data_IF_148314807914
#
_entry.id   IF_148314807914
#
_cell.length_a   1.000
_cell.length_b   1.000
_cell.length_c   1.000
_cell.angle_alpha   90.00
_cell.angle_beta   90.00
_cell.angle_gamma   90.00
#
_symmetry.space_group_name_H-M   'P 1'
#
loop_
_entity.id
_entity.type
_entity.pdbx_description
1 polymer ?
#
# COMPACT_ATOMS: atom_id res chain seq x y z
N UNK A 1 -2.22 -2.14 -35.07
CA UNK A 1 -3.47 -1.90 -33.45
C UNK A 1 -2.76 -1.22 -32.87
N UNK A 2 -2.60 -0.03 -32.64
CA UNK A 2 -1.27 0.97 -31.66
C UNK A 2 -1.06 0.08 -30.16
N UNK A 3 0.13 0.26 -29.95
CA UNK A 3 0.83 -0.47 -29.07
C UNK A 3 0.18 -0.25 -27.93
N UNK A 4 -0.03 1.08 -27.84
CA UNK A 4 -0.95 1.89 -26.27
C UNK A 4 -2.19 1.35 -25.85
N UNK A 5 -2.85 1.18 -27.54
CA UNK A 5 -4.47 0.58 -27.35
C UNK A 5 -4.57 -0.44 -26.67
N UNK A 6 -3.27 -2.02 -27.01
CA UNK A 6 -2.94 -2.97 -26.43
C UNK A 6 -3.08 -3.14 -24.76
N UNK A 7 -1.56 -2.26 -24.65
CA UNK A 7 -1.68 -2.15 -23.25
C UNK A 7 -3.04 -1.32 -22.49
N UNK A 8 -3.48 -0.70 -22.89
CA UNK A 8 -4.99 0.04 -22.35
C UNK A 8 -5.87 -1.41 -21.95
N UNK A 9 -6.00 -1.69 -23.26
CA UNK A 9 -7.21 -3.21 -23.41
C UNK A 9 -6.97 -4.14 -22.21
N UNK A 10 -5.31 -4.32 -22.29
CA UNK A 10 -5.03 -5.29 -20.93
C UNK A 10 -5.16 -4.53 -19.99
N UNK A 11 -4.45 -3.62 -19.42
CA UNK A 11 -4.82 -2.89 -17.84
C UNK A 11 -6.95 -2.69 -17.56
N UNK A 12 -7.84 -2.45 -18.55
CA UNK A 12 -9.10 -2.54 -18.69
C UNK A 12 -9.27 -4.07 -18.35
N UNK A 13 -8.79 -5.42 -18.97
CA UNK A 13 -9.16 -6.49 -17.98
C UNK A 13 -8.06 -6.60 -16.27
N UNK A 14 -7.46 -6.78 -16.66
CA UNK A 14 -7.16 -6.61 -15.12
C UNK A 14 -7.62 -5.55 -14.12
N UNK A 15 -8.50 -4.59 -14.52
CA UNK A 15 -9.14 -3.28 -13.80
C UNK A 15 -10.72 -4.27 -13.41
N UNK A 16 -11.02 -5.17 -14.27
CA UNK A 16 -12.32 -6.00 -14.12
C UNK A 16 -12.10 -6.95 -12.66
N UNK A 17 -11.01 -7.53 -13.18
CA UNK A 17 -10.52 -9.03 -12.03
C UNK A 17 -10.35 -7.97 -10.90
N UNK A 18 -9.83 -6.44 -10.75
CA UNK A 18 -10.36 -5.87 -9.34
C UNK A 18 -11.19 -5.42 -8.97
N UNK A 19 -12.16 -5.19 -9.95
CA UNK A 19 -13.64 -4.48 -9.84
C UNK A 19 -14.48 -6.25 -9.25
N UNK A 20 -14.27 -7.13 -9.60
CA UNK A 20 -14.61 -8.49 -9.27
C UNK A 20 -14.38 -8.89 -7.78
N UNK A 21 -13.35 -8.74 -7.65
CA UNK A 21 -12.95 -9.25 -6.48
C UNK A 21 -13.41 -8.53 -5.19
N UNK A 22 -13.24 -7.19 -5.94
CA UNK A 22 -13.53 -6.05 -4.50
C UNK A 22 -15.26 -5.98 -4.54
N UNK A 23 -15.64 -6.45 -5.24
CA UNK A 23 -17.14 -6.89 -5.10
C UNK A 23 -17.31 -8.13 -4.09
N UNK A 24 -16.98 -8.79 -4.43
CA UNK A 24 -16.82 -10.42 -3.26
C UNK A 24 -16.10 -9.60 -1.93
N UNK A 25 -15.02 -9.42 -2.04
CA UNK A 25 -14.22 -9.22 -0.61
C UNK A 25 -14.79 -7.94 0.10
N UNK A 26 -15.53 -6.66 -0.11
CA UNK A 26 -15.95 -5.90 0.29
C UNK A 26 -16.93 -5.73 1.65
N UNK A 27 -17.12 -6.80 1.62
CA UNK A 27 -18.24 -6.38 2.86
C UNK A 27 -17.29 -7.06 4.22
N UNK A 28 -16.59 -8.77 3.96
CA UNK A 28 -15.59 -9.02 4.95
C UNK A 28 -14.78 -8.46 5.19
N UNK A 29 -13.85 -7.57 4.67
CA UNK A 29 -13.13 -7.09 4.43
C UNK A 29 -12.35 -6.12 4.40
N UNK A 30 -13.74 -4.66 4.54
CA UNK A 30 -13.44 -3.53 4.50
C UNK A 30 -12.59 -2.87 5.63
N UNK A 31 -12.12 -3.29 7.11
CA UNK A 31 -11.81 -2.69 7.65
C UNK A 31 -10.45 -3.54 7.75
N UNK A 32 -9.61 -4.62 6.86
CA UNK A 32 -8.61 -5.05 6.48
C UNK A 32 -7.40 -4.02 6.26
N UNK A 33 -6.45 -3.67 6.79
CA UNK A 33 -5.16 -2.86 5.90
C UNK A 33 -4.76 -3.25 4.86
N UNK A 34 -5.03 -4.87 3.75
CA UNK A 34 -4.46 -4.77 3.05
C UNK A 34 -5.79 -4.34 2.04
N UNK A 35 -7.01 -4.61 2.30
CA UNK A 35 -8.17 -4.37 1.47
C UNK A 35 -8.29 -2.95 1.50
N UNK A 36 -7.03 -1.64 2.28
CA UNK A 36 -7.25 -0.61 2.01
C UNK A 36 -6.05 0.00 1.07
N UNK A 37 -5.28 -1.31 0.82
CA UNK A 37 -4.18 -0.98 -0.20
C UNK A 37 -4.48 -1.67 -1.38
N UNK A 38 -5.59 -2.63 -1.58
CA UNK A 38 -6.13 -3.27 -2.65
C UNK A 38 -7.14 -1.88 -3.15
N UNK A 39 -7.54 -1.65 -2.40
CA UNK A 39 -8.61 -0.22 -2.48
C UNK A 39 -8.00 1.49 -3.53
N UNK A 40 -6.79 1.22 -2.86
CA UNK A 40 -5.91 2.60 -3.47
C UNK A 40 -5.76 1.72 -4.63
N UNK A 41 -5.03 0.73 -4.93
CA UNK A 41 -4.36 -0.04 -6.31
C UNK A 41 -6.00 0.21 -7.11
N UNK A 42 -6.98 -0.33 -7.14
CA UNK A 42 -7.98 -0.18 -7.52
C UNK A 42 -8.61 1.40 -8.32
N UNK A 43 -8.31 2.60 -7.09
CA UNK A 43 -8.75 3.53 -7.25
C UNK A 43 -7.85 4.60 -8.25
N UNK A 44 -6.29 4.38 -8.22
CA UNK A 44 -5.52 4.45 -9.33
C UNK A 44 -5.00 3.64 -10.44
N UNK A 45 -5.75 2.20 -10.16
CA UNK A 45 -6.10 2.17 -12.07
C UNK A 45 -7.31 2.10 -12.58
N UNK A 46 -8.68 2.40 -11.99
CA UNK A 46 -9.75 3.21 -12.10
C UNK A 46 -9.32 4.88 -13.25
N UNK A 47 -8.78 5.53 -12.12
CA UNK A 47 -8.30 7.07 -12.93
C UNK A 47 -7.52 7.17 -13.71
N UNK A 48 -6.56 5.68 -14.17
CA UNK A 48 -5.78 5.97 -15.31
C UNK A 48 -6.44 5.53 -16.67
N UNK A 49 -7.51 4.21 -16.30
CA UNK A 49 -8.55 3.61 -17.38
C UNK A 49 -9.45 5.52 -17.69
N UNK A 50 -10.43 6.25 -16.72
CA UNK A 50 -10.73 7.15 -16.98
C UNK A 50 -10.35 8.43 -17.95
N UNK A 51 -8.85 8.40 -17.64
CA UNK A 51 -8.09 9.31 -18.94
C UNK A 51 -8.29 8.58 -19.82
N UNK A 52 -8.14 7.25 -20.63
CA UNK A 52 -8.14 7.17 -22.02
C UNK A 52 -9.05 6.81 -22.07
N UNK A 53 -10.54 6.59 -21.60
CA UNK A 53 -11.89 5.99 -22.14
C UNK A 53 -12.07 7.68 -22.66
N UNK A 54 -11.84 8.43 -22.38
CA UNK A 54 -12.06 9.96 -22.49
C UNK A 54 -11.57 9.88 -24.10
N UNK A 55 -10.24 9.61 -23.87
CA UNK A 55 -9.48 9.77 -25.79
C UNK A 55 -10.04 8.79 -26.36
N UNK A 56 -10.32 7.89 -26.35
CA UNK A 56 -11.49 6.60 -26.89
C UNK A 56 -12.57 7.08 -27.68
N UNK A 57 -13.26 7.37 -26.83
CA UNK A 57 -14.82 7.86 -27.06
C UNK A 57 -14.91 9.50 -27.76
N UNK A 58 -13.68 10.31 -27.50
CA UNK A 58 -13.44 11.69 -28.65
C UNK A 58 -12.91 11.44 -30.02
N UNK A 59 -11.79 10.20 -29.91
CA UNK A 59 -11.08 10.49 -30.77
C UNK A 59 -9.66 12.12 -30.68
N UNK A 60 -9.88 12.38 -29.59
CA UNK A 60 -9.05 13.80 -29.19
C UNK A 60 -7.38 12.81 -28.61
N UNK A 61 -6.90 14.07 -28.66
CA UNK A 61 -5.38 13.44 -27.96
C UNK A 61 -5.53 13.83 -26.57
N UNK A 62 -4.48 13.64 -25.55
CA UNK A 62 -4.78 13.71 -24.44
C UNK A 62 -4.49 15.19 -23.92
N UNK A 63 -5.12 15.98 -23.31
CA UNK A 63 -4.67 17.62 -23.14
C UNK A 63 -3.18 17.55 -21.71
N UNK A 64 -2.61 18.37 -21.98
CA UNK A 64 -1.25 18.36 -21.40
C UNK A 64 -1.70 18.24 -19.57
N UNK A 65 -2.81 18.42 -19.05
CA UNK A 65 -3.24 18.77 -17.75
C UNK A 65 -3.34 16.71 -17.42
N UNK A 66 -4.10 16.04 -18.77
CA UNK A 66 -4.44 14.95 -18.26
C UNK A 66 -2.99 14.05 -18.70
N UNK A 67 -1.62 14.33 -19.45
CA UNK A 67 -0.69 13.72 -19.43
C UNK A 67 0.05 13.99 -18.21
N UNK A 68 0.52 15.31 -17.73
CA UNK A 68 0.80 15.39 -15.62
C UNK A 68 0.30 14.57 -14.85
N UNK A 69 -1.31 14.46 -15.19
CA UNK A 69 -1.75 13.44 -13.92
C UNK A 69 -1.67 12.45 -14.36
N UNK A 70 -1.36 11.58 -15.52
CA UNK A 70 -1.30 9.98 -15.74
C UNK A 70 0.80 10.13 -14.87
N UNK A 71 1.08 10.92 -15.83
CA UNK A 71 2.86 10.52 -14.58
C UNK A 71 2.63 10.86 -13.20
N UNK A 72 2.04 11.62 -12.32
CA UNK A 72 1.81 11.55 -11.11
C UNK A 72 1.16 10.14 -10.62
N UNK A 73 0.43 9.53 -11.30
CA UNK A 73 -0.27 8.32 -10.94
C UNK A 73 0.58 7.39 -11.25
N UNK A 74 1.10 7.53 -12.00
CA UNK A 74 2.12 6.45 -12.28
C UNK A 74 3.02 6.31 -11.38
N UNK A 75 3.67 7.29 -11.60
CA UNK A 75 4.66 7.95 -10.24
C UNK A 75 4.66 7.40 -8.93
N UNK A 76 3.24 8.12 -8.57
CA UNK A 76 3.06 7.53 -7.31
C UNK A 76 2.71 5.85 -7.17
N UNK A 77 1.81 5.30 -7.85
CA UNK A 77 1.80 4.06 -7.88
C UNK A 77 2.83 3.41 -7.97
N UNK A 78 4.26 3.47 -8.96
CA UNK A 78 5.25 2.43 -8.84
C UNK A 78 6.39 2.80 -7.91
N UNK A 79 6.91 3.95 -7.75
CA UNK A 79 7.79 4.34 -6.86
C UNK A 79 7.68 4.55 -4.90
N UNK A 80 6.48 4.74 -5.40
CA UNK A 80 5.72 4.96 -3.73
C UNK A 80 4.93 3.94 -3.12
N UNK A 81 3.90 3.52 -3.77
CA UNK A 81 2.90 2.35 -3.33
C UNK A 81 2.88 1.17 -3.42
N UNK A 82 4.16 1.05 -4.55
CA UNK A 82 4.10 -0.71 -4.93
C UNK A 82 4.92 -1.50 -3.87
N UNK A 83 5.73 -1.19 -2.98
CA UNK A 83 6.60 -1.86 -2.27
C UNK A 83 5.54 -1.98 -1.02
N UNK A 84 4.67 -1.16 -0.12
CA UNK A 84 3.84 -1.00 0.94
C UNK A 84 2.19 -2.37 0.08
N UNK A 85 1.76 -2.11 -0.93
CA UNK A 85 1.09 -2.82 -1.65
C UNK A 85 1.34 -4.31 -1.46
N UNK A 86 2.66 -4.45 -2.20
CA UNK A 86 2.85 -6.12 -2.52
C UNK A 86 3.68 -6.87 -1.04
N UNK A 87 3.78 -5.93 0.16
CA UNK A 87 3.86 -6.75 1.48
C UNK A 87 2.44 -6.71 2.44
N UNK A 88 1.50 -6.06 2.01
CA UNK A 88 0.23 -6.10 2.71
C UNK A 88 -1.03 -7.13 1.95
N UNK A 89 -0.51 -7.52 0.74
CA UNK A 89 -0.66 -8.31 0.06
C UNK A 89 -0.03 -9.90 0.35
N UNK A 90 1.27 -10.12 0.52
CA UNK A 90 2.23 -11.18 1.26
C UNK A 90 1.88 -11.46 2.25
N UNK A 91 1.22 -10.39 3.62
CA UNK A 91 0.84 -10.50 4.30
C UNK A 91 -0.86 -11.46 4.40
N UNK A 92 -0.97 -11.08 3.56
CA UNK A 92 -2.43 -12.06 3.16
C UNK A 92 -1.85 -13.44 3.50
N UNK A 93 -1.13 -13.94 2.74
CA UNK A 93 -0.53 -15.37 2.37
C UNK A 93 0.30 -15.66 3.18
N UNK A 94 0.74 -14.96 4.55
CA UNK A 94 1.40 -15.24 5.30
C UNK A 94 0.84 -15.80 6.47
N UNK A 95 -0.60 -15.34 6.71
CA UNK A 95 -1.67 -15.63 7.82
C UNK A 95 -2.22 -16.65 7.28
N UNK A 96 -2.29 -17.64 5.94
CA UNK A 96 -2.46 -19.05 6.03
C UNK A 96 -3.91 -19.12 5.70
N UNK A 97 -4.85 -19.03 6.24
CA UNK A 97 -6.63 -19.17 5.93
C UNK A 97 -7.06 -18.45 4.80
N UNK A 98 -6.45 -17.07 4.42
CA UNK A 98 -6.30 -16.36 2.93
C UNK A 98 -5.60 -16.90 1.68
N UNK A 99 -4.41 -17.65 1.68
CA UNK A 99 -3.35 -17.92 0.98
C UNK A 99 -3.60 -17.94 -0.57
N UNK A 100 -5.28 -18.21 -0.79
CA UNK A 100 -5.18 -18.05 -2.49
C UNK A 100 -5.59 -16.64 -3.06
N UNK A 101 -6.09 -16.14 -1.93
CA UNK A 101 -6.61 -14.66 -2.25
C UNK A 101 -5.17 -13.86 -2.33
N UNK A 102 -4.13 -14.45 -1.26
CA UNK A 102 -2.90 -13.37 -1.51
C UNK A 102 -2.38 -13.32 -2.78
N UNK A 103 -2.22 -14.95 -2.92
CA UNK A 103 -1.42 -15.03 -4.12
C UNK A 103 -2.08 -14.35 -5.48
N UNK A 104 -3.51 -14.79 -5.23
CA UNK A 104 -4.22 -13.82 -6.53
C UNK A 104 -3.94 -12.31 -6.66
N UNK A 105 -4.02 -11.54 -5.43
CA UNK A 105 -3.24 -10.00 -5.29
C UNK A 105 -2.28 -9.92 -5.62
N UNK A 106 -1.14 -11.17 -5.50
CA UNK A 106 0.19 -10.67 -5.75
C UNK A 106 0.14 -10.79 -7.45
N UNK A 107 -0.30 -11.66 -7.84
CA UNK A 107 -0.72 -11.48 -9.16
C UNK A 107 -1.20 -10.56 -9.93
N UNK A 108 -2.64 -10.16 -9.15
CA UNK A 108 -2.99 -8.93 -10.19
C UNK A 108 -2.69 -7.81 -9.83
N UNK A 109 -0.95 -7.60 -8.69
CA UNK A 109 -0.40 -6.29 -8.19
C UNK A 109 0.96 -6.73 -8.96
N UNK A 110 1.64 -7.56 -10.08
CA UNK A 110 2.64 -7.70 -10.94
C UNK A 110 1.82 -7.57 -12.11
N UNK A 111 1.11 -8.05 -12.77
CA UNK A 111 0.36 -7.57 -13.70
C UNK A 111 0.40 -5.81 -13.65
N UNK A 112 -0.69 -5.31 -13.05
CA UNK A 112 -0.72 -3.77 -12.63
C UNK A 112 0.44 -3.23 -13.01
N UNK A 113 1.53 -3.57 -12.40
CA UNK A 113 2.43 -2.88 -12.66
C UNK A 113 3.13 -3.35 -13.53
N UNK A 114 3.70 -4.33 -14.63
CA UNK A 114 4.22 -4.72 -15.56
C UNK A 114 3.54 -3.74 -16.78
N UNK A 115 2.02 -3.82 -16.38
CA UNK A 115 1.20 -2.60 -17.00
C UNK A 115 1.67 -1.38 -17.18
N UNK A 116 1.85 -0.71 -15.84
CA UNK A 116 2.01 0.51 -15.59
C UNK A 116 3.66 0.86 -15.91
N UNK A 117 4.60 -0.03 -15.85
CA UNK A 117 5.85 0.06 -16.42
C UNK A 117 5.74 0.30 -17.81
N UNK A 118 5.10 -0.37 -18.85
CA UNK A 118 4.82 -0.01 -19.97
C UNK A 118 3.98 1.09 -20.64
N UNK A 119 3.39 1.05 -19.56
CA UNK A 119 2.61 2.64 -20.08
C UNK A 119 3.33 3.66 -19.80
N UNK A 120 4.69 3.73 -19.03
CA UNK A 120 5.39 4.53 -18.59
C UNK A 120 6.43 4.84 -20.11
N UNK A 121 6.82 3.55 -20.08
CA UNK A 121 8.07 3.84 -21.11
C UNK A 121 7.51 4.31 -22.44
N UNK A 122 6.48 3.53 -22.61
CA UNK A 122 5.51 4.12 -23.88
C UNK A 122 5.34 6.03 -24.52
N UNK A 123 5.05 6.40 -23.06
CA UNK A 123 4.76 7.89 -22.97
C UNK A 123 5.81 8.99 -22.33
N UNK A 124 6.72 7.92 -22.65
CA UNK A 124 8.16 8.94 -21.69
C UNK A 124 8.38 10.39 -22.57
N UNK A 125 8.52 10.09 -24.12
CA UNK A 125 8.10 11.62 -24.71
C UNK A 125 7.35 12.37 -24.79
N UNK A 126 6.04 12.33 -24.36
CA UNK A 126 5.05 12.95 -23.68
C UNK A 126 5.36 13.52 -22.50
N UNK A 127 5.72 12.80 -21.68
CA UNK A 127 6.36 13.21 -20.41
C UNK A 127 7.21 14.48 -20.57
N UNK A 128 8.14 14.15 -21.17
CA UNK A 128 9.19 15.07 -21.31
C UNK A 128 8.78 16.24 -22.03
N UNK A 129 7.60 16.33 -23.32
CA UNK A 129 7.08 17.26 -23.13
C UNK A 129 6.32 18.38 -22.61
N UNK A 130 5.79 17.65 -21.45
CA UNK A 130 4.93 18.04 -20.46
C UNK A 130 5.82 18.27 -19.47
N UNK A 131 7.06 18.93 -18.81
CA UNK A 131 7.87 19.04 -17.93
C UNK A 131 8.01 18.05 -17.22
N UNK A 132 7.46 16.72 -17.10
CA UNK A 132 7.61 16.00 -15.89
C UNK A 132 8.38 15.33 -15.79
N UNK A 133 9.21 15.25 -16.97
CA UNK A 133 10.39 14.22 -16.62
C UNK A 133 11.91 15.25 -17.23
N UNK A 134 12.32 15.05 -16.32
CA UNK A 134 13.93 15.55 -16.16
C UNK A 134 14.85 15.04 -16.84
N UNK A 135 15.02 14.76 -18.63
CA UNK A 135 16.24 13.91 -18.89
C UNK A 135 17.33 14.58 -18.23
N UNK A 136 18.17 13.55 -17.40
CA UNK A 136 19.29 14.12 -16.74
C UNK A 136 20.57 14.12 -18.54
N UNK A 137 20.57 15.10 -18.51
CA UNK A 137 21.56 16.03 -19.37
C UNK A 137 23.24 15.20 -18.63
N UNK A 138 24.09 13.94 -19.09
CA UNK A 138 24.65 13.34 -18.99
C UNK A 138 26.19 13.71 -17.72
N UNK A 139 25.17 13.39 -16.32
CA UNK A 139 25.73 14.46 -15.44
C UNK A 139 27.62 13.60 -15.64
N UNK A 140 28.31 14.37 -16.03
CA UNK A 140 29.97 13.92 -16.05
C UNK A 140 30.19 12.97 -14.68
N UNK A 141 30.49 11.60 -14.70
CA UNK A 141 30.68 10.87 -13.93
C UNK A 141 31.53 11.29 -12.59
N UNK A 142 30.48 11.70 -11.39
CA UNK A 142 31.20 11.55 -9.96
C UNK A 142 31.13 10.10 -9.32
N UNK A 143 32.37 9.58 -9.60
CA UNK A 143 32.42 8.24 -9.23
C UNK A 143 31.51 7.79 -7.87
N UNK A 144 30.62 6.91 -7.75
CA UNK A 144 30.21 6.82 -6.35
C UNK A 144 30.72 4.90 -5.84
N UNK A 145 31.42 5.08 -4.88
CA UNK A 145 32.13 3.63 -4.22
C UNK A 145 30.55 2.88 -4.17
N UNK A 146 31.20 1.47 -4.36
CA UNK A 146 30.59 0.37 -4.34
C UNK A 146 30.54 0.26 -2.77
N UNK A 147 29.29 -0.37 -2.73
CA UNK A 147 29.37 -1.25 -1.17
C UNK A 147 27.83 -1.73 -1.32
N UNK A 148 27.99 -2.79 -2.07
CA UNK A 148 27.38 -4.14 -1.54
C UNK A 148 27.34 -5.00 -0.91
N UNK A 149 26.69 -4.74 0.32
CA UNK A 149 26.77 -6.10 1.32
C UNK A 149 25.44 -6.35 1.50
N UNK A 150 24.37 -7.17 0.94
CA UNK A 150 23.22 -7.95 1.22
C UNK A 150 23.73 -8.69 2.61
N UNK A 151 23.03 -8.79 3.54
CA UNK A 151 23.51 -9.15 4.58
C UNK A 151 22.46 -10.23 4.89
N UNK A 152 22.92 -11.15 4.49
CA UNK A 152 21.79 -12.21 4.60
C UNK A 152 22.01 -12.97 5.68
N UNK A 153 21.27 -13.13 6.23
CA UNK A 153 20.73 -14.33 7.68
C UNK A 153 21.89 -14.07 8.78
N UNK A 154 20.92 -14.08 9.57
CA UNK A 154 21.95 -13.83 11.26
C UNK A 154 21.88 -15.60 11.25
N UNK A 155 23.47 -16.30 11.89
CA UNK A 155 23.60 -17.55 12.39
C UNK A 155 23.63 -17.64 13.45
N UNK A 156 22.62 -18.41 13.90
CA UNK A 156 22.08 -18.19 15.72
C UNK A 156 23.45 -19.87 16.07
N UNK A 157 24.60 -19.83 16.66
CA UNK A 157 24.82 -20.73 16.75
C UNK A 157 24.51 -21.16 18.27
N UNK A 158 23.43 -22.43 18.10
CA UNK A 158 23.38 -22.86 19.34
C UNK A 158 24.41 -23.97 19.28
N UNK A 159 25.46 -23.37 20.88
CA UNK A 159 25.84 -24.00 21.50
C UNK A 159 26.99 -23.68 22.76
N UNK A 160 26.85 -24.24 23.45
CA UNK A 160 27.98 -24.32 25.20
C UNK A 160 28.13 -23.42 26.02
N UNK A 161 26.88 -23.50 27.38
CA UNK A 161 27.54 -24.22 28.11
C UNK A 161 28.34 -23.50 29.28
N UNK A 162 28.08 -23.15 30.50
CA UNK A 162 28.36 -23.05 31.48
C UNK A 162 29.94 -22.11 32.07
N UNK A 163 29.19 -21.25 32.84
CA UNK A 163 30.24 -20.76 33.50
C UNK A 163 29.36 -19.86 34.65
N UNK A 164 28.95 -20.33 35.93
CA UNK A 164 28.96 -19.76 37.29
C UNK A 164 29.95 -18.75 37.94
N UNK A 165 29.46 -17.86 38.03
CA UNK A 165 30.06 -17.45 39.15
C UNK A 165 28.91 -16.94 40.17
N UNK A 166 29.06 -17.32 41.12
CA UNK A 166 28.04 -17.17 42.20
C UNK A 166 28.49 -15.95 43.42
N UNK A 167 27.75 -15.25 43.30
CA UNK A 167 27.94 -14.26 44.75
C UNK A 167 26.52 -14.09 45.29
N UNK A 168 26.35 -14.88 46.57
CA UNK A 168 25.27 -14.61 47.45
C UNK A 168 25.26 -13.63 48.43
N UNK A 169 24.75 -12.97 48.59
CA UNK A 169 24.26 -12.78 49.85
C UNK A 169 22.83 -11.69 50.25
N UNK A 170 22.11 -11.85 50.21
CA UNK A 170 20.87 -12.07 51.66
C UNK A 170 20.68 -11.43 52.49
N UNK A 171 19.56 -10.78 52.28
CA UNK A 171 18.29 -10.96 53.07
C UNK A 171 17.23 -10.29 53.26
N UNK A 172 15.87 -10.69 52.74
CA UNK A 172 14.40 -10.43 53.55
C UNK A 172 13.99 -9.10 53.23
N UNK A 173 12.95 -8.91 53.85
CA UNK A 173 11.34 -9.30 54.13
C UNK A 173 10.23 -8.71 53.82
N UNK A 174 9.27 -9.20 53.12
CA UNK A 174 7.96 -9.12 52.85
C UNK A 174 6.91 -8.78 54.23
N UNK A 175 5.82 -8.30 54.73
CA UNK A 175 4.68 -8.27 54.25
C UNK A 175 3.41 -6.87 54.08
N UNK A 176 2.48 -7.71 53.43
CA UNK A 176 1.84 -7.14 53.19
C UNK A 176 0.37 -6.41 54.22
N UNK A 177 -1.07 -5.99 54.58
CA UNK A 177 -1.47 -5.12 53.60
C UNK A 177 -2.75 -4.11 54.61
N UNK A 178 -3.56 -3.59 53.75
CA UNK A 178 -5.24 -3.00 54.42
C UNK A 178 -5.27 -1.45 54.29
N UNK A 179 -6.58 -1.65 53.09
CA UNK A 179 -7.51 -0.72 53.75
C UNK A 179 -7.32 1.10 53.78
N UNK A 180 -8.04 2.21 53.63
CA UNK A 180 -9.36 2.75 53.15
C UNK A 180 -9.36 3.48 52.56
N UNK A 181 -10.95 3.50 52.80
CA UNK A 181 -11.82 4.86 51.13
C UNK A 181 -12.18 6.27 51.77
N UNK A 182 -12.44 6.92 51.19
CA UNK A 182 -13.44 8.06 51.49
C UNK A 182 -13.64 9.14 50.19
N UNK A 183 -14.74 8.34 49.70
CA UNK A 183 -15.64 10.25 49.00
C UNK A 183 -15.29 11.54 49.20
N UNK A 184 -15.71 12.34 47.65
CA UNK A 184 -16.51 13.34 47.33
C UNK A 184 -17.23 13.21 45.99
N UNK A 185 -18.76 13.24 46.17
CA UNK A 185 -19.49 13.24 44.78
C UNK A 185 -19.56 14.61 44.67
N UNK A 186 -20.24 15.39 43.51
CA UNK A 186 -21.10 15.17 42.23
C UNK A 186 -21.28 16.32 41.11
N UNK A 187 -21.36 16.66 40.44
CA UNK A 187 -22.32 17.07 38.86
C UNK A 187 -21.96 16.41 37.64
N UNK A 188 -23.26 16.00 37.48
CA UNK A 188 -23.54 15.31 35.91
C UNK A 188 -24.07 16.85 35.22
N UNK A 189 -23.28 16.74 34.11
CA UNK A 189 -23.98 17.76 33.02
C UNK A 189 -24.63 16.46 31.78
N UNK A 190 -25.37 16.94 30.80
CA UNK A 190 -26.77 16.33 30.03
C UNK A 190 -25.53 15.94 28.73
N UNK A 191 -25.94 14.80 28.32
CA UNK A 191 -25.67 14.35 26.88
C UNK A 191 -26.88 15.10 26.06
N UNK A 192 -26.25 15.74 25.05
CA UNK A 192 -27.36 16.46 23.74
C UNK A 192 -27.10 14.91 22.75
N UNK A 193 -28.63 14.69 22.78
CA UNK A 193 -29.21 13.63 21.96
C UNK A 193 -29.08 14.53 20.53
N UNK A 194 -28.91 13.64 19.78
CA UNK A 194 -28.90 14.42 18.13
C UNK A 194 -30.59 14.33 17.93
N UNK A 195 -30.50 15.53 16.97
CA UNK A 195 -31.72 16.47 16.43
C UNK A 195 -32.71 15.80 15.41
N UNK A 196 -32.58 14.51 14.85
CA UNK A 196 -32.62 13.31 14.00
C UNK A 196 -33.64 12.32 14.71
N UNK A 197 -33.93 12.58 15.30
CA UNK A 197 -35.34 11.18 16.24
C UNK A 197 -36.10 12.11 15.91
N UNK A 198 -36.94 13.24 15.99
CA UNK A 198 -37.75 13.64 15.62
C UNK A 198 -38.20 13.86 14.35
N UNK A 199 -37.68 13.48 13.32
CA UNK A 199 -38.47 13.45 11.73
C UNK A 199 -38.96 12.44 11.22
N UNK A 200 -38.96 11.09 11.82
CA UNK A 200 -39.46 9.61 11.52
C UNK A 200 -40.39 9.06 12.14
N UNK A 201 -40.59 9.49 13.35
CA UNK A 201 -42.07 9.06 14.35
C UNK A 201 -43.01 8.97 13.54
#
# INVERSE_FOLDING_TARGET
MDEMDNVIRSLEQEYRLILLLNHRNKNQHRAASWYGSFNEMKRNCGQIITLFSSRRLQAKRLKDVEWVKLHRLLQRALFRQLKRWYWQFNGVIALGQFVTLGCTLVTLLANVRALYMRLWEINETEFIRCGCLIKNLPRTKAKSVVNDVEELGEIIDEDIGNNVQENELVITSIPKPLTENCKKKKKRKKKNKSAIDGIFG
#
